data_IF_718665816852
#
_entry.id   IF_718665816852
#
_cell.length_a   1.000
_cell.length_b   1.000
_cell.length_c   1.000
_cell.angle_alpha   90.00
_cell.angle_beta   90.00
_cell.angle_gamma   90.00
#
_symmetry.space_group_name_H-M   'P 1'
#
loop_
_entity.id
_entity.type
_entity.pdbx_description
1 polymer ?
#
# COMPACT_ATOMS: atom_id res chain seq x y z
N UNK A 1 -11.23 -12.90 -10.52
CA UNK A 1 -11.33 -11.37 -10.91
C UNK A 1 -10.37 -10.36 -12.08
N UNK A 2 -10.75 -9.57 -12.66
CA UNK A 2 -9.93 -8.58 -13.36
C UNK A 2 -8.68 -8.47 -12.80
N UNK A 3 -8.39 -7.95 -11.56
CA UNK A 3 -7.38 -7.55 -10.54
C UNK A 3 -6.59 -8.77 -10.57
N UNK A 4 -6.95 -10.55 -10.35
CA UNK A 4 -5.73 -11.47 -10.40
C UNK A 4 -5.68 -11.45 -11.68
N UNK A 5 -6.16 -11.32 -12.96
CA UNK A 5 -5.16 -11.25 -14.39
C UNK A 5 -4.43 -10.43 -14.48
N UNK A 6 -4.66 -9.18 -13.88
CA UNK A 6 -3.79 -7.85 -14.06
C UNK A 6 -2.65 -8.05 -12.90
N UNK A 7 -2.72 -8.71 -11.85
CA UNK A 7 -1.75 -8.89 -11.09
C UNK A 7 -0.74 -9.96 -11.07
N UNK A 8 -0.99 -10.84 -12.21
CA UNK A 8 0.22 -11.83 -12.64
C UNK A 8 0.46 -11.08 -14.09
N UNK A 9 0.03 -10.07 -14.61
CA UNK A 9 1.24 -9.82 -15.72
C UNK A 9 2.60 -8.77 -15.31
N UNK A 10 3.11 -9.60 -15.13
CA UNK A 10 5.22 -9.33 -15.29
C UNK A 10 5.02 -7.79 -16.00
N UNK A 11 4.95 -7.67 -17.10
CA UNK A 11 5.27 -6.72 -17.84
C UNK A 11 4.24 -5.19 -17.37
N UNK A 12 3.26 -5.26 -17.08
CA UNK A 12 2.20 -4.24 -16.69
C UNK A 12 2.69 -3.94 -15.31
N UNK A 13 2.76 -4.56 -14.73
CA UNK A 13 3.17 -4.60 -13.12
C UNK A 13 4.76 -4.09 -12.97
N UNK A 14 5.98 -3.73 -13.97
CA UNK A 14 6.96 -3.40 -13.96
C UNK A 14 6.98 -2.30 -14.19
N UNK A 15 5.68 -1.90 -15.55
CA UNK A 15 5.22 -0.21 -16.06
C UNK A 15 4.65 0.32 -14.75
N UNK A 16 3.72 -0.12 -14.40
CA UNK A 16 3.47 0.42 -12.93
C UNK A 16 4.19 0.78 -11.98
N UNK A 17 5.18 -0.02 -11.31
CA UNK A 17 5.95 0.26 -10.29
C UNK A 17 6.96 1.13 -11.06
N UNK A 18 7.27 1.38 -12.15
CA UNK A 18 8.02 2.68 -13.03
C UNK A 18 7.42 4.02 -13.20
N UNK A 19 6.32 3.89 -12.98
CA UNK A 19 5.15 5.13 -13.09
C UNK A 19 4.63 6.17 -11.58
N UNK A 20 5.17 4.37 -10.91
CA UNK A 20 5.09 4.93 -9.11
C UNK A 20 5.93 6.07 -8.60
N UNK A 21 7.29 5.83 -9.27
CA UNK A 21 8.81 6.38 -9.09
C UNK A 21 8.98 7.73 -10.21
N UNK A 22 7.99 7.59 -10.95
CA UNK A 22 8.05 9.21 -11.84
C UNK A 22 7.87 10.76 -11.34
N UNK A 23 9.06 11.45 -11.14
CA UNK A 23 8.90 12.76 -10.91
C UNK A 23 8.02 13.30 -11.94
N UNK A 24 8.05 13.94 -12.51
CA UNK A 24 7.95 14.59 -14.03
C UNK A 24 6.39 14.61 -13.76
N UNK A 25 5.56 13.67 -13.78
CA UNK A 25 4.47 13.48 -13.88
C UNK A 25 3.30 13.09 -12.42
N UNK A 26 3.08 13.91 -11.69
CA UNK A 26 2.81 13.70 -10.55
C UNK A 26 1.43 13.07 -10.74
N UNK A 27 0.47 13.36 -11.61
CA UNK A 27 -0.79 12.82 -12.23
C UNK A 27 -0.63 11.01 -12.17
N UNK A 28 0.33 10.77 -12.79
CA UNK A 28 0.50 9.59 -13.32
C UNK A 28 1.10 8.62 -12.04
N UNK A 29 1.98 9.17 -11.68
CA UNK A 29 2.90 8.71 -10.36
C UNK A 29 1.50 8.42 -9.49
N UNK A 30 0.55 9.48 -8.90
CA UNK A 30 -0.81 8.95 -8.11
C UNK A 30 -2.13 7.92 -8.30
N UNK A 31 -2.12 8.05 -10.04
CA UNK A 31 -2.70 6.90 -10.17
C UNK A 31 -2.32 5.69 -10.19
N UNK A 32 -0.68 5.90 -10.55
CA UNK A 32 -0.07 3.98 -10.72
C UNK A 32 -0.18 4.06 -8.86
N UNK A 33 0.48 4.67 -7.62
CA UNK A 33 0.11 3.97 -6.75
C UNK A 33 -1.09 3.57 -6.28
N UNK A 34 -2.04 4.44 -7.04
CA UNK A 34 -3.31 4.07 -6.20
C UNK A 34 -3.86 2.65 -7.13
N UNK A 35 -3.24 2.07 -8.22
CA UNK A 35 -3.89 1.32 -9.11
C UNK A 35 -3.18 -0.08 -8.13
N UNK A 36 -2.02 0.06 -7.56
CA UNK A 36 -1.08 -1.38 -6.89
C UNK A 36 -2.28 -1.19 -5.49
N UNK A 37 -2.58 -0.59 -4.77
CA UNK A 37 -3.70 -0.28 -4.32
C UNK A 37 -4.32 -1.59 -4.50
N UNK A 38 -5.51 -1.12 -5.21
CA UNK A 38 -6.32 -1.59 -5.70
C UNK A 38 -6.06 -2.71 -6.80
N UNK A 39 -5.17 -3.58 -7.06
CA UNK A 39 -4.84 -5.05 -7.14
C UNK A 39 -4.89 -5.51 -6.48
N UNK A 40 -4.07 -5.42 -5.06
CA UNK A 40 -4.05 -5.97 -3.72
C UNK A 40 -5.75 -5.97 -3.32
N UNK A 41 -6.24 -4.57 -3.07
CA UNK A 41 -7.81 -4.89 -2.11
C UNK A 41 -8.47 -6.02 -3.37
N UNK A 42 -8.46 -5.64 -4.86
CA UNK A 42 -9.61 -6.37 -5.69
C UNK A 42 -8.91 -7.88 -5.98
N UNK A 43 -7.78 -8.22 -5.99
CA UNK A 43 -7.62 -9.46 -5.87
C UNK A 43 -7.72 -10.28 -4.69
N UNK A 44 -6.93 -9.89 -3.38
CA UNK A 44 -6.67 -10.84 -2.58
C UNK A 44 -6.63 -12.17 -2.30
N UNK A 45 -5.25 -11.80 -3.55
CA UNK A 45 -5.03 -13.35 -4.14
C UNK A 45 -3.44 -13.62 -3.71
N UNK A 46 -2.73 -14.56 -3.12
CA UNK A 46 -1.47 -14.74 -2.44
C UNK A 46 -0.31 -14.53 -3.56
N UNK A 47 -0.76 -15.30 -4.72
CA UNK A 47 0.56 -14.86 -6.29
C UNK A 47 0.63 -13.60 -6.56
N UNK A 48 -0.53 -12.59 -6.59
CA UNK A 48 -0.69 -11.32 -7.00
C UNK A 48 0.18 -10.28 -6.01
N UNK A 49 0.00 -10.82 -4.48
CA UNK A 49 0.65 -10.35 -3.80
C UNK A 49 2.26 -10.50 -3.11
N UNK A 50 2.44 -11.68 -3.56
CA UNK A 50 3.85 -11.96 -3.39
C UNK A 50 4.78 -11.19 -5.27
N UNK A 51 3.96 -11.51 -6.30
CA UNK A 51 4.38 -10.83 -7.28
C UNK A 51 4.88 -8.95 -7.00
N UNK A 52 4.08 -8.26 -6.17
CA UNK A 52 3.71 -6.87 -6.32
C UNK A 52 4.86 -6.58 -4.84
N UNK A 53 4.99 -6.75 -3.93
CA UNK A 53 6.17 -7.49 -2.90
C UNK A 53 7.49 -7.61 -3.24
N UNK A 54 7.67 -8.62 -4.19
CA UNK A 54 8.86 -8.39 -4.96
C UNK A 54 8.98 -7.81 -6.12
N UNK A 55 8.28 -6.88 -6.98
CA UNK A 55 8.65 -5.92 -7.50
C UNK A 55 8.46 -4.45 -6.54
N UNK A 56 8.25 -4.43 -5.49
CA UNK A 56 8.58 -3.10 -4.71
C UNK A 56 7.60 -2.88 -4.18
N UNK A 57 6.34 -2.78 -4.63
CA UNK A 57 5.22 -2.17 -4.54
C UNK A 57 5.51 -1.83 -3.02
N UNK A 58 5.47 -1.89 -1.84
CA UNK A 58 5.73 -1.94 -0.24
C UNK A 58 6.25 -0.38 -0.11
N UNK A 59 7.23 -0.44 -0.94
CA UNK A 59 8.00 1.37 -1.00
C UNK A 59 6.46 2.47 -0.95
N UNK A 60 6.09 2.47 -2.16
CA UNK A 60 4.85 3.05 -2.50
C UNK A 60 3.97 3.56 -1.97
N UNK A 61 3.13 1.95 -1.11
CA UNK A 61 2.24 1.61 -0.26
C UNK A 61 2.48 2.37 1.16
N UNK A 62 3.83 2.45 1.35
CA UNK A 62 4.46 2.92 2.80
C UNK A 62 4.42 4.77 2.29
N UNK A 63 4.94 4.87 1.66
CA UNK A 63 5.00 6.73 1.11
C UNK A 63 3.52 7.29 0.94
N UNK A 64 2.73 6.14 0.64
CA UNK A 64 1.29 6.46 -0.04
C UNK A 64 0.28 7.12 1.72
N UNK A 65 1.13 6.36 2.62
CA UNK A 65 0.56 6.61 4.22
C UNK A 65 0.09 8.34 4.64
N UNK A 66 1.26 8.66 3.61
CA UNK A 66 1.27 10.11 4.42
C UNK A 66 1.11 11.28 2.96
N UNK A 67 0.37 10.70 1.89
CA UNK A 67 0.29 11.23 0.68
C UNK A 67 -0.78 12.49 1.06
N UNK A 68 -1.12 13.91 0.35
CA UNK A 68 -1.93 14.46 0.79
C UNK A 68 -3.52 14.29 0.53
N UNK A 69 -3.87 13.00 0.17
CA UNK A 69 -4.72 12.88 -0.64
C UNK A 69 -5.56 11.88 0.59
N UNK A 70 -6.62 12.12 1.49
CA UNK A 70 -7.56 11.33 2.38
C UNK A 70 -7.07 10.16 2.03
N UNK A 71 -8.47 9.95 0.82
CA UNK A 71 -8.65 8.60 -0.20
C UNK A 71 -7.11 7.45 -0.03
N UNK A 72 -6.07 8.52 -0.62
CA UNK A 72 -4.72 7.29 -1.21
C UNK A 72 -4.32 6.78 0.02
N UNK A 73 -4.76 7.69 1.23
CA UNK A 73 -4.14 7.20 2.90
C UNK A 73 -4.71 5.86 3.32
N UNK A 74 -6.20 5.93 3.00
CA UNK A 74 -7.14 4.81 3.43
C UNK A 74 -6.79 3.29 2.44
N UNK A 75 -7.06 3.53 1.14
CA UNK A 75 -6.51 3.00 0.11
C UNK A 75 -5.13 2.25 0.85
N UNK A 76 -4.58 2.83 0.96
CA UNK A 76 -2.86 2.58 0.98
C UNK A 76 -2.94 1.19 2.46
N UNK A 77 -3.66 2.08 3.72
CA UNK A 77 -3.66 1.72 4.99
C UNK A 77 -4.18 0.06 4.62
N UNK A 78 -5.67 -0.12 3.62
CA UNK A 78 -6.41 -1.38 3.70
C UNK A 78 -5.50 -2.09 2.59
N UNK A 79 -4.57 -1.73 1.77
CA UNK A 79 -3.57 -2.52 0.67
C UNK A 79 -2.78 -3.30 1.53
N UNK A 80 -1.92 -2.63 2.51
CA UNK A 80 -1.06 -3.04 3.14
C UNK A 80 -1.97 -3.83 4.35
N UNK A 81 -3.15 -3.64 5.13
CA UNK A 81 -3.32 -4.93 5.99
C UNK A 81 -3.78 -5.99 5.09
N UNK A 82 -3.70 -6.03 4.06
CA UNK A 82 -4.44 -7.06 3.05
C UNK A 82 -2.95 -8.21 2.98
N UNK A 83 -2.04 -7.36 2.71
CA UNK A 83 -0.49 -8.01 2.24
C UNK A 83 0.06 -8.49 3.64
N UNK A 84 -0.08 -7.74 4.40
CA UNK A 84 0.31 -8.18 5.91
C UNK A 84 -0.62 -9.62 6.27
N UNK A 85 -1.69 -9.25 6.11
CA UNK A 85 -2.35 -10.69 6.87
C UNK A 85 -2.09 -11.71 5.82
N UNK A 86 -1.53 -11.68 4.38
CA UNK A 86 -1.84 -12.94 3.44
C UNK A 86 0.11 -13.15 3.17
N UNK A 87 1.30 -12.53 3.65
CA UNK A 87 2.23 -12.65 3.82
C UNK A 87 3.34 -11.52 4.42
N UNK A 88 2.56 -12.18 6.02
CA UNK A 88 3.32 -11.47 7.07
C UNK A 88 4.84 -11.32 6.69
N UNK A 89 5.50 -12.39 6.97
CA UNK A 89 7.09 -13.42 6.84
C UNK A 89 7.12 -12.22 5.67
N UNK A 90 6.80 -12.06 4.45
CA UNK A 90 7.41 -11.86 3.19
C UNK A 90 7.65 -10.31 3.94
N UNK A 91 6.37 -9.41 4.04
CA UNK A 91 6.37 -8.07 3.67
C UNK A 91 6.92 -7.70 4.86
N UNK A 92 7.21 -8.23 6.38
CA UNK A 92 7.79 -7.38 7.45
C UNK A 92 9.29 -6.78 6.93
N UNK A 93 10.02 -7.45 6.66
CA UNK A 93 11.35 -6.88 5.93
C UNK A 93 11.48 -5.24 5.41
N UNK A 94 10.60 -5.44 4.06
CA UNK A 94 10.43 -4.38 3.51
C UNK A 94 9.66 -3.39 4.31
N UNK A 95 8.47 -3.53 4.93
CA UNK A 95 8.06 -2.48 5.78
C UNK A 95 9.13 -2.14 7.18
N UNK A 96 9.93 -3.05 7.56
CA UNK A 96 11.14 -1.85 8.26
C UNK A 96 12.03 -1.46 7.68
N UNK A 97 11.92 -1.54 6.19
CA UNK A 97 12.74 -1.33 5.54
C UNK A 97 12.68 0.23 5.25
N UNK A 98 11.70 0.51 4.77
CA UNK A 98 10.67 1.80 4.17
C UNK A 98 10.19 2.64 5.58
N UNK A 99 10.17 2.00 6.51
CA UNK A 99 9.95 3.23 7.39
C UNK A 99 8.71 2.95 7.84
N UNK A 100 8.12 2.03 8.10
CA UNK A 100 6.29 1.91 8.53
C UNK A 100 5.99 2.86 9.57
N UNK A 101 6.65 2.72 10.49
CA UNK A 101 6.33 3.06 12.35
C UNK A 101 6.72 4.88 11.97
N UNK A 102 7.42 5.10 11.31
CA UNK A 102 7.43 6.69 10.74
C UNK A 102 6.55 7.20 10.15
N UNK A 103 6.15 6.75 8.82
CA UNK A 103 4.50 6.96 8.21
C UNK A 103 3.60 6.93 9.24
N UNK A 104 3.24 6.04 9.79
CA UNK A 104 2.23 5.70 11.00
C UNK A 104 2.39 6.86 11.83
N UNK A 105 3.48 7.53 12.56
CA UNK A 105 3.65 8.33 13.76
C UNK A 105 3.40 9.68 12.71
N UNK A 106 3.56 9.68 11.86
CA UNK A 106 3.24 10.76 11.02
C UNK A 106 1.71 10.97 10.51
N UNK A 107 1.15 9.82 9.79
CA UNK A 107 -0.32 9.78 9.62
C UNK A 107 -1.44 9.97 11.11
N UNK A 108 -0.54 9.59 12.41
CA UNK A 108 -1.78 9.47 13.92
C UNK A 108 -0.88 11.24 14.16
N UNK A 109 0.24 11.96 13.92
CA UNK A 109 0.93 13.49 14.16
C UNK A 109 -0.25 14.61 13.44
N UNK A 110 -0.87 14.27 12.58
CA UNK A 110 -1.98 15.25 11.73
C UNK A 110 -2.77 15.49 12.46
N UNK A 111 -3.37 16.87 12.16
CA UNK A 111 -4.51 17.23 13.67
C UNK A 111 -5.56 16.45 12.83
N UNK A 112 -5.97 15.62 14.03
CA UNK A 112 -7.13 14.79 13.66
C UNK A 112 -8.41 15.07 13.60
N UNK A 113 -8.82 16.60 13.07
CA UNK A 113 -10.12 16.88 12.98
C UNK A 113 -10.33 17.04 11.35
N UNK A 114 -9.43 16.12 10.54
CA UNK A 114 -9.78 15.58 9.26
C UNK A 114 -9.83 14.30 8.79
N UNK A 115 -9.62 13.56 9.45
CA UNK A 115 -9.29 12.05 9.31
C UNK A 115 -10.44 11.42 10.49
N UNK A 116 -11.19 10.49 9.12
CA UNK A 116 -13.23 9.78 9.14
C UNK A 116 -12.30 8.77 10.38
N UNK A 117 -12.98 8.74 11.41
CA UNK A 117 -12.69 7.44 12.17
C UNK A 117 -12.84 6.16 11.64
N UNK A 118 -13.50 5.66 10.28
CA UNK A 118 -13.06 4.43 9.56
C UNK A 118 -11.68 4.42 9.05
N UNK A 119 -11.15 5.76 9.02
CA UNK A 119 -9.25 5.50 8.48
C UNK A 119 -8.91 5.78 9.53
N UNK A 120 -9.02 5.98 10.80
CA UNK A 120 -8.72 5.58 12.31
C UNK A 120 -8.27 4.26 12.43
N UNK A 121 -9.53 3.57 12.30
CA UNK A 121 -10.00 2.21 12.38
C UNK A 121 -8.97 1.57 11.57
N UNK A 122 -9.02 2.00 10.33
CA UNK A 122 -8.04 0.91 9.04
C UNK A 122 -6.57 1.07 9.59
N UNK A 123 -6.35 2.02 10.13
CA UNK A 123 -4.66 2.13 10.47
C UNK A 123 -4.17 1.51 11.41
N UNK A 124 -5.55 1.66 13.02
CA UNK A 124 -5.51 0.19 14.29
C UNK A 124 -5.30 -0.74 13.68
N UNK A 125 -6.28 -1.45 12.37
CA UNK A 125 -6.31 -2.29 11.95
C UNK A 125 -5.00 -3.14 11.61
N UNK A 126 -4.49 -2.39 10.52
CA UNK A 126 -2.80 -2.57 10.35
C UNK A 126 -1.97 -2.57 10.91
N UNK A 127 -1.80 -1.74 11.91
CA UNK A 127 -1.02 -2.07 13.06
C UNK A 127 -1.21 -3.46 13.87
N UNK A 128 -2.87 -3.58 14.22
CA UNK A 128 -2.97 -4.96 14.75
C UNK A 128 -2.52 -6.31 14.15
N UNK A 129 -2.67 -6.15 12.73
CA UNK A 129 -2.31 -6.98 11.91
C UNK A 129 -0.37 -7.23 11.63
N UNK A 130 0.47 -6.70 12.03
CA UNK A 130 1.62 -6.49 11.76
C UNK A 130 1.89 -7.45 13.09
N UNK A 131 1.40 -7.34 14.51
CA UNK A 131 1.36 -7.67 15.90
C UNK A 131 1.33 -9.20 15.64
N UNK A 132 0.81 -9.73 14.56
CA UNK A 132 0.39 -11.25 14.78
C UNK A 132 1.51 -11.96 14.51
N UNK A 133 2.85 -12.26 14.98
CA UNK A 133 3.40 -13.05 15.02
C UNK A 133 3.92 -14.33 15.80
#
# INVERSE_FOLDING_TARGET
KAASLLGMKEELLGKVIEWCSTDDHPGVQGEANRLLAWLVINSRNRDVVHSLIDKGAIQYLVEMITAPHVLMKNEALISLTIITTIALEKSQAELMKFNIIGAMIEFFGEKALQVRPEIIQNATTFITSMMKS
#
